data_IF_824580026061
#
_entry.id   IF_824580026061
#
_cell.length_a   1.000
_cell.length_b   1.000
_cell.length_c   1.000
_cell.angle_alpha   90.00
_cell.angle_beta   90.00
_cell.angle_gamma   90.00
#
_symmetry.space_group_name_H-M   'P 1'
#
loop_
_entity.id
_entity.type
_entity.pdbx_description
1 polymer ?
#
# COMPACT_ATOMS: atom_id res chain seq x y z
N UNK A 1 -16.78 -12.91 10.03
CA UNK A 1 -15.16 -13.36 9.81
C UNK A 1 -14.63 -11.93 9.11
N UNK A 2 -13.10 -11.50 9.52
CA UNK A 2 -12.17 -10.48 10.05
C UNK A 2 -10.98 -11.34 8.80
N UNK A 3 -10.99 -11.39 7.69
CA UNK A 3 -10.41 -11.90 6.86
C UNK A 3 -8.66 -11.55 6.75
N UNK A 4 -8.33 -10.05 7.31
CA UNK A 4 -7.40 -9.69 7.85
C UNK A 4 -6.72 -10.14 8.91
N UNK A 5 -7.18 -10.26 9.69
CA UNK A 5 -6.98 -11.07 11.17
C UNK A 5 -6.67 -12.70 11.35
N UNK A 6 -7.21 -13.46 10.01
CA UNK A 6 -7.06 -14.75 9.86
C UNK A 6 -5.52 -15.16 10.01
N UNK A 7 -4.89 -16.14 10.45
CA UNK A 7 -4.02 -16.41 10.63
C UNK A 7 -2.82 -16.78 8.70
N UNK A 8 -4.29 -17.49 8.56
CA UNK A 8 -3.30 -17.31 6.98
C UNK A 8 -2.80 -16.18 6.28
N UNK A 9 -3.42 -15.26 6.15
CA UNK A 9 -3.21 -13.81 6.05
C UNK A 9 -1.60 -13.19 6.95
N UNK A 10 -1.97 -13.58 8.15
CA UNK A 10 -0.77 -13.03 8.62
C UNK A 10 0.70 -13.56 8.37
N UNK A 11 0.35 -15.09 8.12
CA UNK A 11 1.72 -15.86 7.63
C UNK A 11 1.70 -15.33 6.38
N UNK A 12 0.73 -15.54 5.12
CA UNK A 12 0.67 -15.48 3.80
C UNK A 12 1.68 -13.88 3.92
N UNK A 13 1.43 -12.89 4.25
CA UNK A 13 1.72 -10.97 4.51
C UNK A 13 2.50 -11.00 4.87
N UNK A 14 3.35 -12.01 5.89
CA UNK A 14 4.70 -11.74 6.06
C UNK A 14 6.28 -13.07 4.99
N UNK A 15 5.44 -14.18 4.55
CA UNK A 15 5.98 -14.51 3.03
C UNK A 15 6.39 -13.60 1.94
N UNK A 16 4.78 -13.28 1.43
CA UNK A 16 5.34 -11.90 0.73
C UNK A 16 6.04 -10.71 1.08
N UNK A 17 6.52 -9.98 2.70
CA UNK A 17 7.27 -8.76 2.85
C UNK A 17 8.61 -9.87 2.41
N UNK A 18 8.81 -10.57 2.90
CA UNK A 18 10.27 -11.52 2.90
C UNK A 18 11.01 -12.01 1.73
N UNK A 19 9.81 -12.04 0.56
CA UNK A 19 9.99 -12.64 -1.25
C UNK A 19 10.62 -10.90 -1.63
N UNK A 20 9.65 -10.17 -1.07
CA UNK A 20 10.05 -8.54 -1.97
C UNK A 20 11.04 -8.02 -0.74
N UNK A 21 11.96 -8.54 -0.19
CA UNK A 21 13.20 -8.25 0.73
C UNK A 21 12.26 -6.71 1.18
N UNK A 22 11.47 -6.81 1.79
CA UNK A 22 10.99 -5.80 2.71
C UNK A 22 11.01 -4.26 1.83
N UNK A 23 10.59 -4.38 0.07
CA UNK A 23 11.17 -3.31 -0.40
C UNK A 23 9.74 -3.25 -1.58
N UNK A 24 9.27 -1.86 -1.61
CA UNK A 24 7.89 -1.72 -2.75
C UNK A 24 8.39 -1.90 -4.02
N UNK A 25 7.58 -2.63 -3.99
CA UNK A 25 7.96 -3.30 -5.81
C UNK A 25 7.10 -2.42 -6.99
N UNK A 26 6.47 -1.64 -6.60
CA UNK A 26 6.15 -0.72 -7.64
C UNK A 26 7.18 0.64 -7.51
N UNK A 27 7.53 0.68 -6.42
CA UNK A 27 9.50 1.81 -6.33
C UNK A 27 10.24 0.78 -7.13
N UNK A 28 10.33 0.11 -7.06
CA UNK A 28 11.43 -0.77 -7.39
C UNK A 28 11.11 -1.23 -9.03
N UNK A 29 9.74 -0.96 -9.78
CA UNK A 29 9.88 -0.92 -10.90
C UNK A 29 10.73 0.83 -11.63
N UNK A 30 10.09 1.53 -10.89
CA UNK A 30 10.76 3.25 -11.72
C UNK A 30 11.85 3.15 -11.02
N UNK A 31 12.60 2.46 -10.61
CA UNK A 31 14.00 2.76 -10.34
C UNK A 31 14.44 3.31 -9.37
N UNK A 32 13.45 2.79 -8.34
CA UNK A 32 13.30 3.72 -6.91
C UNK A 32 13.49 2.74 -5.62
N UNK A 33 14.43 2.80 -4.76
CA UNK A 33 13.99 1.94 -3.58
C UNK A 33 13.33 2.86 -2.07
N UNK A 34 12.76 1.49 -1.69
CA UNK A 34 11.91 2.18 -0.97
C UNK A 34 11.66 0.89 -0.11
N UNK A 35 11.93 1.28 0.95
CA UNK A 35 12.53 -0.07 2.09
C UNK A 35 11.73 0.46 3.71
N UNK A 36 11.09 -0.53 4.45
CA UNK A 36 10.69 -0.40 5.19
C UNK A 36 11.70 -0.56 6.75
N UNK A 37 12.77 0.38 6.00
CA UNK A 37 14.00 0.84 7.07
C UNK A 37 13.15 1.30 8.30
N UNK A 38 13.17 0.68 9.71
CA UNK A 38 12.47 0.36 10.52
C UNK A 38 13.33 1.60 11.64
N UNK A 39 12.21 3.34 11.46
CA UNK A 39 12.25 4.46 11.97
C UNK A 39 11.00 3.81 12.95
N UNK A 40 11.33 3.21 14.46
CA UNK A 40 10.51 3.19 15.46
C UNK A 40 9.76 4.12 15.92
N UNK A 41 9.51 5.54 15.75
CA UNK A 41 8.98 6.19 15.87
C UNK A 41 7.42 6.49 14.30
N UNK A 42 7.81 5.64 13.26
CA UNK A 42 7.05 6.42 12.11
C UNK A 42 6.14 4.78 12.25
N UNK A 43 4.86 4.89 12.47
CA UNK A 43 4.45 3.59 11.66
C UNK A 43 4.41 3.19 10.38
N UNK A 44 4.54 1.91 10.23
CA UNK A 44 4.41 0.80 8.85
C UNK A 44 4.67 1.64 7.81
N UNK A 45 5.64 1.85 7.21
CA UNK A 45 5.66 2.29 5.92
C UNK A 45 5.41 1.03 4.64
N UNK A 46 5.55 0.13 5.23
CA UNK A 46 4.95 -1.26 3.55
C UNK A 46 4.02 -1.39 4.07
N UNK A 47 2.90 -1.90 3.22
CA UNK A 47 1.95 -2.47 3.03
C UNK A 47 1.56 -3.72 1.78
N UNK A 48 1.21 -4.99 2.20
CA UNK A 48 1.31 -5.93 0.82
C UNK A 48 -0.45 -5.94 0.55
N UNK A 49 -0.41 -5.65 -0.72
CA UNK A 49 -1.96 -4.92 -1.52
C UNK A 49 -2.18 -6.37 -2.19
N UNK A 50 -3.57 -6.38 -2.85
CA UNK A 50 -3.94 -7.48 -3.73
C UNK A 50 -4.08 -6.73 -4.76
N UNK A 51 -3.07 -7.38 -5.77
CA UNK A 51 -3.27 -6.92 -7.59
C UNK A 51 -4.30 -6.60 -8.49
N UNK A 52 -5.47 -8.15 -8.01
CA UNK A 52 -6.81 -7.99 -8.00
C UNK A 52 -7.37 -7.94 -7.07
N UNK A 53 -8.87 -6.96 -6.77
CA UNK A 53 -9.42 -6.57 -5.22
C UNK A 53 -9.77 -7.96 -4.99
N UNK A 54 -9.82 -8.71 -4.09
CA UNK A 54 -10.74 -9.61 -2.87
C UNK A 54 -11.86 -9.29 -3.16
N UNK A 55 -12.55 -8.43 -3.27
CA UNK A 55 -14.23 -8.15 -3.85
C UNK A 55 -14.40 -8.83 -5.08
N UNK A 56 -13.40 -8.77 -5.71
CA UNK A 56 -13.97 -9.26 -7.29
C UNK A 56 -13.43 -10.88 -7.79
N UNK A 57 -12.64 -11.31 -6.91
CA UNK A 57 -11.97 -12.38 -6.71
C UNK A 57 -11.46 -13.13 -5.66
N UNK A 58 -12.55 -13.44 -4.49
CA UNK A 58 -12.43 -13.84 -3.37
C UNK A 58 -11.25 -15.13 -3.53
N UNK A 59 -11.38 -16.02 -4.86
CA UNK A 59 -10.78 -17.05 -4.49
C UNK A 59 -9.02 -16.81 -5.02
N UNK A 60 -8.55 -15.68 -5.01
CA UNK A 60 -7.29 -15.32 -5.46
C UNK A 60 -6.89 -14.50 -4.08
N UNK A 61 -7.42 -14.47 -2.97
CA UNK A 61 -7.14 -14.09 -1.66
C UNK A 61 -5.83 -14.43 -1.23
N UNK A 62 -5.72 -15.25 -1.12
CA UNK A 62 -4.28 -16.15 -0.42
C UNK A 62 -3.55 -16.54 -1.38
N UNK A 63 -3.77 -15.91 -2.60
CA UNK A 63 -2.63 -16.43 -3.97
C UNK A 63 -1.20 -15.36 -3.52
N UNK A 64 0.22 -16.23 -2.89
CA UNK A 64 1.18 -15.04 -3.72
C UNK A 64 1.21 -14.34 -4.53
N UNK A 65 0.96 -14.68 -5.77
CA UNK A 65 0.99 -14.14 -7.30
C UNK A 65 0.45 -12.84 -7.06
N UNK A 66 -0.89 -13.15 -6.72
CA UNK A 66 -2.33 -11.86 -6.43
C UNK A 66 -1.71 -10.90 -5.05
N UNK A 67 -0.32 -11.35 -4.75
CA UNK A 67 -0.25 -9.66 -3.31
C UNK A 67 1.48 -9.36 -3.83
N UNK A 68 1.04 -7.71 -3.59
CA UNK A 68 2.46 -7.49 -3.78
C UNK A 68 3.10 -6.57 -2.72
N UNK A 69 3.90 -6.56 -2.11
CA UNK A 69 4.44 -5.25 -1.21
C UNK A 69 4.23 -3.71 -2.22
N UNK A 70 3.94 -2.80 -1.30
CA UNK A 70 3.88 -1.56 -1.18
C UNK A 70 4.20 -0.41 -0.34
N UNK A 71 4.49 0.54 -0.80
CA UNK A 71 4.81 1.35 0.26
C UNK A 71 3.17 2.46 0.12
N UNK A 72 2.97 3.13 1.47
CA UNK A 72 1.80 3.82 1.73
C UNK A 72 1.54 4.67 0.72
N UNK A 73 2.64 5.27 0.24
CA UNK A 73 1.99 6.71 -1.13
C UNK A 73 1.51 5.29 -2.28
N UNK A 74 2.38 4.67 -2.86
CA UNK A 74 2.14 3.60 -3.81
C UNK A 74 0.86 2.84 -4.06
N UNK A 75 0.11 2.64 -2.52
CA UNK A 75 -1.03 1.81 -2.01
C UNK A 75 -2.22 2.81 -2.35
N UNK A 76 -1.69 4.08 -2.06
CA UNK A 76 -2.97 5.14 -2.02
C UNK A 76 -3.38 5.33 -3.06
N UNK A 77 -1.77 5.98 -3.97
CA UNK A 77 -1.83 6.04 -5.47
C UNK A 77 -3.07 4.84 -6.27
N UNK A 78 -2.64 3.56 -6.00
CA UNK A 78 -3.56 2.74 -7.08
C UNK A 78 -5.40 2.54 -6.17
N UNK A 79 -5.54 2.69 -4.79
CA UNK A 79 -6.79 2.67 -4.38
C UNK A 79 -7.20 4.65 -4.65
N UNK A 80 -6.78 5.07 -5.30
CA UNK A 80 -7.33 6.22 -5.77
C UNK A 80 -7.30 7.39 -4.29
N UNK A 81 -7.23 6.75 -3.02
CA UNK A 81 -7.52 7.86 -1.84
C UNK A 81 -7.63 8.87 -1.61
N UNK A 82 -6.86 9.70 -2.16
CA UNK A 82 -6.42 10.74 -2.34
C UNK A 82 -6.24 11.28 -3.70
N UNK A 83 -7.36 11.52 -3.92
CA UNK A 83 -7.95 12.99 -4.93
C UNK A 83 -8.11 13.23 -4.02
N UNK A 84 -7.52 14.36 -3.19
CA UNK A 84 -7.71 15.74 -2.22
C UNK A 84 -8.26 16.58 -3.16
N UNK A 85 -9.66 16.81 -3.74
CA UNK A 85 -9.91 17.96 -4.36
C UNK A 85 -9.20 19.04 -3.79
N UNK A 86 -8.08 19.55 -4.57
CA UNK A 86 -7.78 20.86 -4.06
C UNK A 86 -8.88 21.95 -3.70
N UNK A 87 -8.91 22.13 -2.61
CA UNK A 87 -9.83 23.16 -1.85
C UNK A 87 -9.81 24.41 -2.25
N UNK A 88 -10.08 25.19 -2.93
CA UNK A 88 -10.25 26.30 -3.40
C UNK A 88 -10.28 26.87 -2.52
N UNK A 89 -8.90 28.11 -2.28
CA UNK A 89 -9.01 29.24 -1.26
C UNK A 89 -9.83 29.86 -1.78
N UNK A 90 -10.68 30.18 -0.71
CA UNK A 90 -12.05 31.19 -1.23
C UNK A 90 -11.34 32.95 -0.76
N UNK A 91 -10.41 33.17 -0.43
CA UNK A 91 -9.91 34.23 0.29
C UNK A 91 -8.50 34.85 -0.80
N UNK A 92 -9.09 35.66 -2.12
CA UNK A 92 -8.00 36.37 -3.05
C UNK A 92 -7.97 38.19 -2.40
N UNK A 93 -7.18 37.51 -1.56
CA UNK A 93 -7.37 39.38 -0.80
C UNK A 93 -6.31 40.00 -0.83
N UNK A 94 -5.87 40.09 -2.53
CA UNK A 94 -4.70 41.06 -2.54
C UNK A 94 -5.59 42.39 -3.73
N UNK A 95 -6.41 43.03 -3.49
CA UNK A 95 -6.96 44.21 -3.43
C UNK A 95 -6.55 45.66 -2.59
N UNK A 96 -5.23 46.06 -3.20
CA UNK A 96 -4.59 47.06 -2.02
C UNK A 96 -5.74 48.57 -3.30
#
# INVERSE_FOLDING_TARGET
MKFYKSKAWRDLRQQVLKRDNYECQECKRNGLVYTDAHDPEKHKRLDVDHIKEIYTHPELALEMDNLQTLCIPCHNKKHKRFFFRKKENRWDDEKW
#
